data_IF_954993857120
#
_entry.id   IF_954993857120
#
_cell.length_a   1.000
_cell.length_b   1.000
_cell.length_c   1.000
_cell.angle_alpha   90.00
_cell.angle_beta   90.00
_cell.angle_gamma   90.00
#
_symmetry.space_group_name_H-M   'P 1'
#
loop_
_entity.id
_entity.type
_entity.pdbx_description
1 polymer ?
#
# COMPACT_ATOMS: atom_id res chain seq x y z
N UNK A 1 -0.87 6.46 -5.66
CA UNK A 1 0.45 5.50 -5.70
C UNK A 1 1.47 6.75 -5.30
N UNK A 2 2.42 6.03 -4.38
CA UNK A 2 3.46 6.84 -4.19
C UNK A 2 4.26 6.87 -5.12
N UNK A 3 4.75 5.89 -6.24
CA UNK A 3 5.57 5.82 -7.69
C UNK A 3 5.24 6.81 -8.37
N UNK A 4 3.81 7.41 -8.70
CA UNK A 4 3.30 7.83 -9.54
C UNK A 4 3.84 9.59 -8.98
N UNK A 5 3.48 9.56 -7.55
CA UNK A 5 3.73 10.90 -7.43
C UNK A 5 5.09 11.10 -7.90
N UNK A 6 6.03 10.38 -7.13
CA UNK A 6 7.50 10.61 -7.88
C UNK A 6 7.95 11.06 -8.99
N UNK A 7 6.94 9.70 -9.80
CA UNK A 7 7.39 10.33 -11.21
C UNK A 7 6.53 11.54 -12.00
N UNK A 8 5.34 11.84 -11.77
CA UNK A 8 4.94 13.55 -11.39
C UNK A 8 5.94 14.08 -11.29
N UNK A 9 6.20 14.53 -10.17
CA UNK A 9 7.10 15.57 -9.69
C UNK A 9 8.42 15.58 -10.01
N UNK A 10 9.08 14.38 -10.91
CA UNK A 10 10.16 14.46 -11.63
C UNK A 10 10.11 14.89 -13.20
N UNK A 11 8.40 14.60 -13.68
CA UNK A 11 8.44 14.91 -14.85
C UNK A 11 8.25 16.99 -14.46
N UNK A 12 7.50 17.08 -13.99
CA UNK A 12 6.87 18.40 -13.97
C UNK A 12 8.26 19.30 -13.51
N UNK A 13 9.11 19.10 -12.83
CA UNK A 13 10.92 19.60 -12.66
C UNK A 13 11.32 19.86 -13.71
N UNK A 14 11.95 18.52 -14.07
CA UNK A 14 12.66 17.87 -15.41
C UNK A 14 11.78 18.61 -17.29
N UNK A 15 10.72 18.99 -17.20
CA UNK A 15 10.30 19.50 -17.96
C UNK A 15 9.88 21.02 -18.23
N UNK A 16 10.87 21.86 -16.88
CA UNK A 16 10.26 22.88 -17.11
C UNK A 16 8.98 23.83 -16.13
N UNK A 17 8.21 22.52 -16.91
CA UNK A 17 6.32 23.03 -16.11
C UNK A 17 6.25 23.40 -14.64
N UNK A 18 7.13 23.05 -13.74
CA UNK A 18 7.71 23.86 -12.90
C UNK A 18 9.23 24.23 -12.46
N UNK A 19 9.30 25.99 -12.08
CA UNK A 19 10.65 26.05 -12.35
C UNK A 19 11.53 25.55 -11.25
N UNK A 20 12.42 24.47 -11.88
CA UNK A 20 13.87 23.87 -10.91
C UNK A 20 14.52 24.65 -9.91
N UNK A 21 14.43 24.53 -8.60
CA UNK A 21 16.17 25.34 -8.00
C UNK A 21 16.38 24.35 -7.53
N UNK A 22 17.87 24.73 -7.64
CA UNK A 22 19.03 23.85 -6.73
C UNK A 22 19.73 24.20 -5.48
N UNK A 23 19.72 23.49 -4.65
CA UNK A 23 19.81 22.25 -4.57
C UNK A 23 18.58 21.10 -4.17
N UNK A 24 17.34 22.07 -3.74
CA UNK A 24 16.38 21.67 -3.41
C UNK A 24 15.10 22.22 -4.35
N UNK A 25 14.06 21.82 -4.57
CA UNK A 25 12.83 22.46 -5.06
C UNK A 25 11.59 21.90 -4.33
N UNK A 26 11.04 22.55 -3.76
CA UNK A 26 9.77 22.30 -3.11
C UNK A 26 8.71 22.96 -3.24
N UNK A 27 7.46 22.15 -3.51
CA UNK A 27 5.67 22.96 -4.15
C UNK A 27 5.34 21.18 -3.12
N UNK A 28 3.58 21.93 -3.32
CA UNK A 28 2.75 20.88 -3.13
C UNK A 28 2.01 20.45 -4.31
N UNK A 29 1.62 19.33 -4.37
CA UNK A 29 1.01 18.52 -5.28
C UNK A 29 -0.39 18.05 -4.84
N UNK A 30 -1.36 18.79 -5.25
CA UNK A 30 -2.76 18.00 -5.06
C UNK A 30 -3.12 16.83 -5.65
N UNK A 31 -3.70 15.73 -5.46
CA UNK A 31 -3.88 14.71 -6.00
C UNK A 31 -5.29 14.02 -5.02
N UNK A 32 -5.74 12.89 -5.52
CA UNK A 32 -6.93 12.55 -5.05
C UNK A 32 -7.28 12.20 -3.89
N UNK A 33 -6.10 11.97 -3.06
CA UNK A 33 -5.91 11.48 -1.61
C UNK A 33 -5.84 13.09 -1.04
N UNK A 34 -5.40 13.95 -1.96
CA UNK A 34 -5.55 15.32 -0.90
C UNK A 34 -4.04 16.05 -1.00
N UNK A 35 -4.02 17.49 -0.26
CA UNK A 35 -2.37 17.84 -1.07
C UNK A 35 -0.94 17.13 -0.50
N UNK A 36 0.20 16.95 -0.99
CA UNK A 36 1.32 16.24 -0.89
C UNK A 36 2.45 17.51 -0.98
N UNK A 37 2.75 17.54 0.08
CA UNK A 37 4.47 18.24 0.10
C UNK A 37 5.74 17.65 -0.50
N UNK A 38 6.13 17.77 -1.58
CA UNK A 38 6.97 17.34 -2.70
C UNK A 38 8.17 18.11 -1.80
N UNK A 39 9.08 17.49 -1.98
CA UNK A 39 11.12 17.88 -1.59
C UNK A 39 11.66 16.87 -2.23
N UNK A 40 11.90 17.95 -3.48
CA UNK A 40 12.80 17.12 -4.59
C UNK A 40 14.32 18.02 -4.83
N UNK A 41 15.67 17.02 -4.63
CA UNK A 41 16.57 17.43 -4.38
C UNK A 41 16.78 17.58 -5.80
N UNK A 42 17.65 18.67 -6.52
CA UNK A 42 17.84 18.73 -7.96
C UNK A 42 19.33 18.76 -8.06
N UNK A 43 19.81 18.40 -9.27
CA UNK A 43 21.51 18.83 -9.70
C UNK A 43 21.44 19.09 -11.09
N UNK A 44 22.44 19.86 -11.58
CA UNK A 44 22.65 20.10 -13.28
C UNK A 44 20.95 19.76 -14.22
N UNK A 45 20.26 20.33 -13.52
CA UNK A 45 18.95 20.57 -14.49
C UNK A 45 18.35 19.09 -14.34
N UNK A 46 18.71 18.17 -13.30
CA UNK A 46 17.68 17.46 -12.81
C UNK A 46 17.50 16.75 -11.58
N UNK A 47 16.23 16.22 -11.50
CA UNK A 47 15.89 15.53 -10.17
C UNK A 47 16.25 14.49 -9.75
N UNK A 48 17.07 14.30 -9.15
CA UNK A 48 18.08 13.42 -8.01
C UNK A 48 16.85 11.96 -7.18
N UNK A 49 16.53 12.74 -6.54
CA UNK A 49 15.36 12.13 -5.51
C UNK A 49 14.25 13.14 -5.61
N UNK A 50 13.21 12.51 -5.08
CA UNK A 50 12.44 13.15 -4.55
C UNK A 50 11.36 12.33 -3.15
N UNK A 51 11.27 13.63 -2.21
CA UNK A 51 10.69 13.17 -0.74
C UNK A 51 9.15 13.45 -0.46
N UNK A 52 8.39 12.99 -0.58
CA UNK A 52 6.91 13.63 -0.42
C UNK A 52 6.50 12.97 1.57
N UNK A 53 5.76 14.31 1.80
CA UNK A 53 4.87 13.60 3.09
C UNK A 53 3.29 13.15 2.79
N UNK A 54 3.40 11.97 3.25
CA UNK A 54 2.49 11.34 2.98
C UNK A 54 1.10 11.58 3.45
N UNK A 55 -0.02 11.65 3.29
CA UNK A 55 -1.21 11.59 4.21
C UNK A 55 -1.40 11.00 5.08
N UNK A 56 -2.11 11.75 6.43
CA UNK A 56 -1.94 10.59 7.82
C UNK A 56 -2.68 9.29 7.29
N UNK A 57 -2.18 8.43 8.10
CA UNK A 57 -2.10 6.78 8.21
C UNK A 57 -3.40 6.71 9.78
N UNK A 58 -3.66 5.45 9.22
CA UNK A 58 -4.20 5.10 10.82
C UNK A 58 -4.37 3.76 10.60
N UNK A 59 -4.81 3.10 11.71
CA UNK A 59 -5.36 1.42 11.49
C UNK A 59 -6.55 1.53 12.10
N UNK A 60 -7.63 1.10 11.00
CA UNK A 60 -9.14 0.82 11.64
C UNK A 60 -9.53 -0.94 12.21
N UNK A 61 -9.18 -2.01 11.89
CA UNK A 61 -8.99 -2.81 12.49
C UNK A 61 -7.95 -3.78 12.63
N UNK A 62 -7.77 -4.12 13.86
CA UNK A 62 -6.82 -5.27 14.34
C UNK A 62 -6.79 -6.65 14.36
N UNK A 63 -6.15 -7.57 14.05
CA UNK A 63 -6.56 -9.10 14.54
C UNK A 63 -7.98 -9.42 13.91
N UNK A 64 -8.42 -8.87 13.19
CA UNK A 64 -10.04 -9.54 12.60
C UNK A 64 -9.46 -11.20 12.05
N UNK A 65 -10.80 -11.82 12.26
CA UNK A 65 -10.17 -13.21 11.90
C UNK A 65 -11.70 -13.21 10.63
N UNK A 66 -11.23 -13.43 9.05
CA UNK A 66 -12.58 -13.84 8.53
C UNK A 66 -12.29 -15.29 8.15
N UNK A 67 -13.41 -15.78 7.02
CA UNK A 67 -13.25 -16.84 5.80
C UNK A 67 -12.82 -16.34 4.73
N UNK A 68 -12.02 -16.80 4.59
CA UNK A 68 -11.41 -16.16 3.23
C UNK A 68 -11.62 -17.79 2.02
N UNK A 69 -12.59 -17.83 0.80
CA UNK A 69 -12.37 -18.79 -0.23
C UNK A 69 -11.16 -19.52 -0.50
N UNK A 70 -11.13 -21.10 -0.16
CA UNK A 70 -10.09 -21.37 -0.45
C UNK A 70 -9.47 -21.71 0.10
N UNK A 71 -9.05 -20.73 1.43
CA UNK A 71 -7.77 -20.51 2.09
C UNK A 71 -8.42 -21.02 3.71
N UNK A 72 -9.15 -20.65 4.01
CA UNK A 72 -10.19 -20.82 5.59
C UNK A 72 -9.99 -19.24 6.00
N UNK A 73 -9.80 -19.51 7.47
CA UNK A 73 -9.50 -18.43 8.43
C UNK A 73 -8.38 -17.79 7.82
N UNK A 74 -8.35 -16.61 7.65
CA UNK A 74 -7.42 -15.73 7.99
C UNK A 74 -7.32 -14.66 8.87
N UNK A 75 -6.25 -14.51 9.63
CA UNK A 75 -6.25 -12.87 10.62
C UNK A 75 -5.78 -11.96 9.46
N UNK A 76 -6.50 -10.81 9.78
CA UNK A 76 -6.22 -9.59 9.38
C UNK A 76 -6.23 -8.56 10.01
N UNK A 77 -5.54 -7.46 9.51
CA UNK A 77 -5.53 -5.62 9.82
C UNK A 77 -6.16 -5.32 8.73
N UNK A 78 -7.15 -4.44 8.75
CA UNK A 78 -7.34 -3.03 8.13
C UNK A 78 -6.73 -1.74 8.57
N UNK A 79 -5.86 -1.05 7.34
CA UNK A 79 -5.31 0.16 7.67
C UNK A 79 -5.82 1.16 7.02
N UNK A 80 -5.57 2.35 7.09
CA UNK A 80 -5.19 3.76 5.84
C UNK A 80 -4.11 3.85 5.73
N UNK A 81 -3.73 4.29 4.35
CA UNK A 81 -2.43 4.69 4.26
C UNK A 81 -2.10 5.50 2.61
N UNK A 82 -3.76 6.21 2.78
CA UNK A 82 -4.14 6.77 1.43
C UNK A 82 -5.36 6.09 0.51
N UNK A 83 -5.17 4.98 0.95
CA UNK A 83 -6.07 3.78 0.56
C UNK A 83 -6.49 2.50 1.67
N UNK A 84 -7.70 2.09 1.94
CA UNK A 84 -7.71 0.53 2.55
C UNK A 84 -7.11 -0.41 2.29
N UNK A 85 -5.80 -0.68 2.69
CA UNK A 85 -5.44 -1.60 2.71
C UNK A 85 -5.83 -2.53 3.89
N UNK A 86 -6.31 -4.21 3.62
CA UNK A 86 -6.42 -5.72 4.05
C UNK A 86 -4.83 -6.19 4.43
N UNK A 87 -4.48 -6.51 5.62
CA UNK A 87 -2.95 -6.85 5.66
C UNK A 87 -2.91 -8.22 6.03
N UNK A 88 -2.55 -9.03 5.57
CA UNK A 88 -2.08 -10.92 5.82
C UNK A 88 -0.86 -10.78 6.33
N UNK A 89 0.14 -11.62 7.36
CA UNK A 89 0.86 -12.17 7.10
C UNK A 89 0.99 -13.24 6.24
N UNK A 90 2.60 -13.47 5.52
CA UNK A 90 2.29 -14.35 4.42
C UNK A 90 2.35 -15.96 4.92
N UNK A 91 3.13 -16.14 6.54
CA UNK A 91 3.30 -17.28 7.19
C UNK A 91 1.60 -18.19 7.47
N UNK A 92 0.48 -17.10 7.10
CA UNK A 92 -0.74 -17.81 7.27
C UNK A 92 -0.94 -18.36 6.03
N UNK A 93 -0.55 -18.43 5.18
CA UNK A 93 -0.18 -19.61 3.84
C UNK A 93 0.93 -20.30 3.49
N UNK A 94 0.32 -21.52 3.85
CA UNK A 94 1.55 -22.87 3.79
C UNK A 94 2.35 -22.99 2.41
N UNK A 95 3.27 -22.92 2.30
CA UNK A 95 3.89 -22.73 0.95
C UNK A 95 3.76 -21.41 0.37
N UNK A 96 3.62 -20.28 0.62
CA UNK A 96 3.38 -19.32 -0.45
C UNK A 96 4.85 -18.19 0.48
N UNK A 97 5.06 -17.76 -0.43
CA UNK A 97 6.78 -16.75 -0.28
C UNK A 97 6.20 -15.43 -0.63
N UNK A 98 6.89 -14.84 -0.49
CA UNK A 98 6.74 -13.51 -1.01
C UNK A 98 8.16 -13.00 -2.13
N UNK A 99 7.91 -13.78 -4.03
CA UNK A 99 8.74 -13.57 -4.36
C UNK A 99 7.97 -13.76 -5.35
N UNK A 100 8.70 -13.51 -7.49
CA UNK A 100 8.04 -13.11 -8.32
C UNK A 100 7.61 -14.45 -8.61
N UNK A 101 8.18 -15.56 -8.69
CA UNK A 101 7.76 -17.00 -9.34
C UNK A 101 6.45 -17.21 -8.48
N UNK A 102 5.61 -16.89 -7.17
CA UNK A 102 4.31 -16.73 -6.77
C UNK A 102 3.59 -15.54 -7.12
N UNK A 103 4.30 -14.94 -7.65
CA UNK A 103 3.16 -13.47 -8.37
C UNK A 103 1.44 -14.12 -8.61
N UNK A 104 0.95 -15.18 -9.36
CA UNK A 104 0.08 -15.39 -9.75
C UNK A 104 -0.72 -15.61 -8.51
N UNK A 105 -0.28 -16.81 -7.66
CA UNK A 105 -0.94 -16.92 -5.94
C UNK A 105 -1.02 -15.91 -5.22
N UNK A 106 0.32 -14.77 -5.26
CA UNK A 106 -0.01 -13.77 -4.49
C UNK A 106 -0.99 -12.97 -4.70
N UNK A 107 -1.33 -12.29 -6.09
CA UNK A 107 -2.25 -11.99 -7.09
C UNK A 107 -3.87 -12.36 -6.37
N UNK A 108 -3.70 -13.96 -6.56
CA UNK A 108 -5.18 -14.28 -5.93
C UNK A 108 -5.42 -14.22 -4.86
N UNK A 109 -4.36 -14.61 -3.78
CA UNK A 109 -5.04 -14.59 -1.96
C UNK A 109 -5.13 -13.33 -2.38
N UNK A 110 -4.33 -12.34 -2.56
CA UNK A 110 -4.95 -10.66 -2.31
C UNK A 110 -5.83 -10.18 -2.72
N UNK A 111 -6.50 -10.64 -4.25
CA UNK A 111 -7.96 -10.17 -4.32
C UNK A 111 -9.13 -11.12 -3.46
N UNK A 112 -8.87 -12.13 -2.95
CA UNK A 112 -9.62 -13.25 -2.11
C UNK A 112 -10.18 -12.18 -0.76
N UNK A 113 -8.65 -11.37 -0.39
CA UNK A 113 -8.56 -11.11 1.15
C UNK A 113 -9.44 -10.18 0.88
N UNK A 114 -9.36 -8.82 -0.41
CA UNK A 114 -10.18 -8.19 -0.61
C UNK A 114 -12.13 -8.03 -0.79
N UNK A 115 -11.93 -9.01 -1.31
CA UNK A 115 -13.29 -9.57 -1.54
C UNK A 115 -13.78 -10.47 -0.42
N UNK A 116 -13.41 -11.08 0.27
CA UNK A 116 -13.46 -11.38 2.06
C UNK A 116 -13.84 -10.38 2.71
N UNK A 117 -13.13 -9.36 3.41
CA UNK A 117 -12.60 -8.31 3.70
C UNK A 117 -13.85 -7.28 3.66
N UNK A 118 -14.38 -6.95 2.09
CA UNK A 118 -15.38 -6.23 1.78
C UNK A 118 -16.69 -6.84 1.98
N UNK A 119 -16.93 -8.26 2.51
CA UNK A 119 -18.04 -8.92 3.06
C UNK A 119 -18.19 -9.36 4.35
N UNK A 120 -17.26 -9.08 5.10
CA UNK A 120 -17.44 -9.53 6.30
C UNK A 120 -16.85 -8.22 7.42
N UNK A 121 -16.19 -7.43 6.72
CA UNK A 121 -15.69 -6.06 7.86
C UNK A 121 -16.64 -4.75 7.54
N UNK A 122 -16.96 -4.36 8.27
CA UNK A 122 -17.49 -3.08 8.30
C UNK A 122 -15.86 -2.18 8.16
N UNK A 123 -15.72 -1.29 7.19
CA UNK A 123 -15.05 -0.27 6.77
C UNK A 123 -15.49 1.33 6.04
N UNK A 124 -14.81 1.94 7.46
CA UNK A 124 -15.31 3.67 7.11
C UNK A 124 -14.62 4.67 7.11
N UNK A 125 -14.10 5.68 5.95
CA UNK A 125 -13.29 6.70 6.84
C UNK A 125 -13.78 7.91 7.30
N UNK A 126 -13.93 9.11 7.44
CA UNK A 126 -14.15 10.39 8.68
C UNK A 126 -14.68 11.02 7.48
N UNK A 127 -13.68 11.04 6.16
CA UNK A 127 -13.88 11.86 5.25
C UNK A 127 -14.24 11.32 4.08
N UNK A 128 -14.40 9.73 3.76
CA UNK A 128 -14.62 8.87 2.77
C UNK A 128 -15.54 7.96 3.29
N UNK A 129 -16.77 8.05 3.39
CA UNK A 129 -17.64 7.31 4.01
C UNK A 129 -18.20 5.69 3.41
N UNK A 130 -18.24 5.73 2.30
CA UNK A 130 -18.72 4.78 0.76
C UNK A 130 -17.07 4.49 0.52
N UNK A 131 -15.91 4.45 0.58
CA UNK A 131 -14.97 3.92 0.74
C UNK A 131 -14.60 2.50 1.19
N UNK A 132 -14.18 1.44 0.30
CA UNK A 132 -14.16 0.01 0.46
C UNK A 132 -12.72 -0.20 0.43
N UNK A 133 -11.77 -1.66 0.89
CA UNK A 133 -11.00 -2.14 0.84
C UNK A 133 -10.13 -1.89 -0.18
N UNK A 134 -9.53 -1.70 -0.72
CA UNK A 134 -9.22 -1.66 -2.52
C UNK A 134 -7.98 -2.34 -2.80
N UNK A 135 -6.99 -2.47 -1.39
CA UNK A 135 -5.67 -3.17 -1.58
C UNK A 135 -5.65 -4.21 -0.83
N UNK A 136 -5.02 -5.39 -1.26
CA UNK A 136 -4.60 -6.78 -1.16
C UNK A 136 -3.00 -6.35 -0.23
N UNK A 137 -2.80 -6.42 0.94
CA UNK A 137 -1.28 -6.38 1.46
C UNK A 137 -1.19 -7.96 1.89
N UNK A 138 -0.01 -8.79 1.57
CA UNK A 138 0.92 -9.84 2.00
C UNK A 138 2.09 -9.37 2.63
N UNK A 139 2.23 -9.30 3.62
CA UNK A 139 3.41 -9.31 4.09
C UNK A 139 4.54 -10.09 5.08
N UNK A 140 5.30 -9.61 5.16
CA UNK A 140 6.16 -10.69 6.10
C UNK A 140 7.72 -10.56 6.00
N UNK A 141 8.62 -11.41 6.66
CA UNK A 141 10.20 -11.68 7.21
C UNK A 141 10.87 -11.51 6.36
N UNK A 142 11.71 -10.49 6.25
CA UNK A 142 12.97 -10.57 5.26
C UNK A 142 13.96 -11.34 5.57
N UNK A 143 14.88 -11.69 4.58
CA UNK A 143 16.44 -11.80 4.44
C UNK A 143 17.38 -10.90 4.33
N UNK A 144 17.13 -9.72 3.77
CA UNK A 144 17.58 -8.36 3.67
C UNK A 144 17.60 -7.82 4.96
N UNK A 145 18.93 -7.80 5.26
CA UNK A 145 19.63 -7.17 6.37
C UNK A 145 19.75 -5.80 6.46
N UNK A 146 19.10 -5.13 5.60
CA UNK A 146 18.62 -3.51 5.52
C UNK A 146 17.66 -3.26 5.27
N UNK A 147 16.37 -4.35 5.43
CA UNK A 147 15.42 -4.06 6.01
C UNK A 147 14.26 -5.30 6.57
N UNK A 148 13.56 -4.41 7.66
CA UNK A 148 12.88 -5.49 8.91
C UNK A 148 11.57 -6.28 8.34
N UNK A 149 11.16 -5.57 7.01
CA UNK A 149 9.45 -6.64 6.87
C UNK A 149 9.86 -6.66 4.88
N UNK A 150 9.39 -7.14 4.30
CA UNK A 150 9.07 -7.60 2.92
C UNK A 150 7.37 -7.60 2.47
N UNK A 151 6.97 -6.99 1.53
CA UNK A 151 5.37 -7.06 1.34
C UNK A 151 5.01 -7.23 -0.26
N UNK A 152 3.52 -7.44 -0.57
CA UNK A 152 3.41 -7.29 -2.03
C UNK A 152 2.37 -6.59 -1.72
N UNK A 153 1.65 -5.65 -2.97
CA UNK A 153 0.51 -5.33 -2.86
C UNK A 153 -0.23 -5.51 -4.01
N UNK A 154 -1.54 -6.01 -3.90
CA UNK A 154 -2.24 -5.95 -5.01
C UNK A 154 -3.34 -5.43 -5.34
N UNK A 155 -3.62 -4.63 -6.18
CA UNK A 155 -5.36 -3.97 -6.56
C UNK A 155 -5.94 -4.63 -7.55
N UNK A 156 -7.04 -4.91 -7.29
CA UNK A 156 -7.98 -5.57 -8.80
C UNK A 156 -8.83 -4.37 -9.57
N UNK A 157 -7.94 -4.83 -10.79
CA UNK A 157 -8.44 -4.13 -11.73
C UNK A 157 -10.50 -4.18 -12.30
N UNK A 158 -10.97 -5.11 -11.39
CA UNK A 158 -12.36 -5.01 -11.59
C UNK A 158 -13.02 -5.40 -10.01
N UNK A 159 -14.29 -5.66 -9.51
CA UNK A 159 -14.72 -5.85 -8.34
C UNK A 159 -14.02 -7.35 -7.98
N UNK A 160 -14.05 -7.51 -7.16
CA UNK A 160 -14.00 -8.85 -6.64
C UNK A 160 -15.38 -10.06 -6.17
N UNK A 161 -15.62 -10.71 -7.09
CA UNK A 161 -16.49 -11.61 -6.85
C UNK A 161 -16.29 -12.68 -5.82
N UNK A 162 -16.84 -13.27 -4.44
CA UNK A 162 -16.20 -14.30 -3.94
C UNK A 162 -16.46 -16.07 -4.98
N UNK A 163 -17.87 -15.95 -5.79
CA UNK A 163 -18.42 -17.25 -6.10
C UNK A 163 -17.75 -16.76 -7.62
N UNK A 164 -17.17 -16.02 -8.10
CA UNK A 164 -16.59 -16.01 -9.71
C UNK A 164 -15.10 -16.06 -9.25
N UNK A 165 -14.04 -17.35 -9.63
CA UNK A 165 -12.68 -17.47 -9.61
C UNK A 165 -12.28 -16.25 -11.11
N UNK A 166 -12.94 -16.20 -11.86
CA UNK A 166 -12.17 -15.45 -12.96
C UNK A 166 -12.03 -13.79 -12.40
N UNK A 167 -12.90 -13.34 -11.52
CA UNK A 167 -12.10 -11.99 -11.19
C UNK A 167 -10.95 -12.47 -9.36
N UNK A 168 -10.81 -13.57 -9.48
CA UNK A 168 -9.32 -13.41 -8.19
C UNK A 168 -8.35 -12.90 -9.26
N UNK A 169 -8.32 -12.09 -8.89
CA UNK A 169 -7.05 -11.21 -9.75
C UNK A 169 -6.65 -10.05 -9.60
N UNK A 170 -5.43 -9.51 -9.04
CA UNK A 170 -4.67 -8.43 -8.73
C UNK A 170 -3.44 -7.57 -9.44
N UNK A 171 -3.71 -6.73 -10.10
CA UNK A 171 -2.29 -6.23 -10.59
C UNK A 171 -1.59 -5.99 -9.22
N UNK A 172 -0.57 -6.51 -9.17
CA UNK A 172 0.90 -6.63 -8.15
C UNK A 172 1.09 -5.16 -8.55
N UNK A 173 1.64 -4.37 -7.09
CA UNK A 173 2.59 -3.19 -7.36
C UNK A 173 3.94 -3.56 -7.86
N UNK A 174 4.50 -2.74 -8.46
CA UNK A 174 5.93 -2.44 -8.88
C UNK A 174 6.88 -1.79 -8.27
N UNK A 175 6.16 -1.04 -7.77
CA UNK A 175 6.97 -0.45 -6.31
C UNK A 175 6.78 -0.71 -4.96
N UNK A 176 7.74 0.00 -4.22
CA UNK A 176 7.57 0.04 -2.63
C UNK A 176 6.08 0.14 -1.82
N UNK A 177 5.34 0.29 -2.79
CA UNK A 177 4.12 1.06 -2.24
C UNK A 177 3.84 1.52 -1.63
N UNK A 178 3.59 3.05 -1.42
CA UNK A 178 3.80 4.22 -0.34
C UNK A 178 3.01 4.09 0.60
N UNK A 179 1.54 3.47 0.19
CA UNK A 179 0.26 3.63 1.03
C UNK A 179 0.16 2.67 1.62
N UNK A 180 0.38 1.32 0.92
CA UNK A 180 0.70 0.25 1.97
C UNK A 180 1.64 0.16 2.89
N UNK A 181 2.75 0.78 2.39
CA UNK A 181 4.04 0.60 3.63
C UNK A 181 3.09 1.27 4.88
N UNK A 182 2.64 2.67 4.65
CA UNK A 182 2.14 3.40 5.93
C UNK A 182 1.05 3.03 6.52
N UNK A 183 0.00 2.10 5.88
CA UNK A 183 -0.92 1.56 5.85
C UNK A 183 -0.36 0.25 6.95
N UNK A 184 0.74 -0.04 6.72
CA UNK A 184 1.61 -1.68 7.62
C UNK A 184 2.34 -0.98 8.94
N UNK A 185 2.53 0.45 8.63
CA UNK A 185 3.46 0.83 9.78
C UNK A 185 2.38 1.63 10.84
N UNK A 186 1.30 2.06 10.56
CA UNK A 186 -0.16 2.40 11.24
C UNK A 186 -0.67 1.26 12.13
N UNK A 187 -0.42 -0.26 10.96
CA UNK A 187 -1.02 -1.43 11.92
C UNK A 187 0.09 -1.68 13.26
N UNK A 188 1.26 -1.55 12.54
CA UNK A 188 2.07 -2.00 13.65
C UNK A 188 2.57 -0.98 14.62
N UNK A 189 2.17 0.35 14.40
CA UNK A 189 2.27 1.53 15.84
C UNK A 189 0.50 1.10 16.52
N UNK A 190 -0.63 0.33 16.00
CA UNK A 190 -1.63 0.26 16.86
C UNK A 190 -1.21 -0.81 17.75
N UNK A 191 -0.44 -1.77 16.87
CA UNK A 191 -0.10 -3.11 17.72
C UNK A 191 1.24 -2.54 18.85
N UNK A 192 1.48 -1.70 19.01
CA UNK A 192 3.08 -1.27 20.14
C UNK A 192 4.02 -1.40 19.16
N UNK A 193 3.99 -2.66 18.11
CA UNK A 193 4.93 -3.13 17.16
C UNK A 193 6.31 -2.31 17.02
N UNK A 194 5.74 -0.74 16.99
CA UNK A 194 6.44 0.28 15.73
C UNK A 194 6.20 1.26 16.51
N UNK A 195 7.18 2.48 17.06
CA UNK A 195 7.20 3.53 17.88
C UNK A 195 7.43 4.54 16.88
N UNK A 196 6.75 6.06 17.35
CA UNK A 196 6.96 6.82 16.73
C UNK A 196 8.40 7.52 16.40
N UNK A 197 8.84 7.95 15.30
CA UNK A 197 9.83 8.35 14.70
C UNK A 197 11.62 6.96 14.94
N UNK A 198 10.65 5.65 14.94
CA UNK A 198 11.44 4.72 14.64
C UNK A 198 11.50 4.36 12.85
N UNK A 199 12.64 4.09 12.43
CA UNK A 199 12.95 4.02 11.22
C UNK A 199 12.01 2.63 10.57
#
# INVERSE_FOLDING_TARGET
SGGNTIAVATVLLETGMIKMKEPYTDFNLETAGGLIGIHAECRNGKCISVRFKNMPAFSLIEDAVIDVPTVGKVTVDVAWGGMFDIIADVRQFPGLEIKPEMGNELSRIAALLIGAGNEQLKVTHPDFPDIKITAGQISGPTDNPNADWKNTVGMPNVEVDLNNPATWKTALDRCPCGTGTCAKMASLYAKGKLKLNEP
#
